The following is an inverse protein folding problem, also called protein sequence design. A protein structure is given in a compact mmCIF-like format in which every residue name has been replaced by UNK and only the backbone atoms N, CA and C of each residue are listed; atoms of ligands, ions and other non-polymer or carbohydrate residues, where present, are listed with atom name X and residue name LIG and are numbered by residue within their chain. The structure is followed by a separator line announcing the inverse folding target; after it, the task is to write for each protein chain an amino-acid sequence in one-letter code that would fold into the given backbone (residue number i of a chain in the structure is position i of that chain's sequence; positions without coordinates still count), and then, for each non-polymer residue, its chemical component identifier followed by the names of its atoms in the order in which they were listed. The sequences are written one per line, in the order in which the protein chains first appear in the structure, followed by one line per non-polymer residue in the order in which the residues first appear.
data_IF_788905268108
#
_entry.id   IF_788905268108
#
_cell.length_a   1.000
_cell.length_b   1.000
_cell.length_c   1.000
_cell.angle_alpha   90.00
_cell.angle_beta   90.00
_cell.angle_gamma   90.00
#
_symmetry.space_group_name_H-M   'P 1'
#
loop_
_entity.id
_entity.type
_entity.pdbx_description
1 polymer ?
#
# COMPACT_ATOMS: atom_id res chain seq x y z
N UNK A 1 31.39 -0.74 -44.41
CA UNK A 1 31.39 0.48 -43.68
C UNK A 1 30.85 1.38 -44.02
N UNK A 2 30.31 1.38 -44.59
CA UNK A 2 29.84 2.81 -45.37
C UNK A 2 28.27 3.10 -45.18
N UNK A 3 27.55 1.89 -45.10
CA UNK A 3 26.29 2.21 -44.56
C UNK A 3 25.68 2.57 -43.44
N UNK A 4 26.86 2.41 -41.89
CA UNK A 4 26.41 2.69 -40.96
C UNK A 4 26.78 3.76 -40.66
N UNK A 5 27.65 4.65 -41.49
CA UNK A 5 27.83 6.20 -41.73
C UNK A 5 26.76 7.32 -42.32
N UNK A 6 26.33 6.85 -43.14
CA UNK A 6 25.26 7.32 -43.99
C UNK A 6 23.50 7.08 -43.08
N UNK A 7 23.93 6.64 -42.22
CA UNK A 7 22.46 6.69 -41.34
C UNK A 7 22.54 7.44 -40.11
N UNK A 8 23.96 7.74 -39.58
CA UNK A 8 24.34 8.56 -38.28
C UNK A 8 24.31 9.84 -38.79
N UNK A 9 24.59 10.09 -40.20
CA UNK A 9 24.50 11.46 -41.02
C UNK A 9 22.85 12.54 -41.24
N UNK A 10 22.01 11.44 -40.93
CA UNK A 10 20.06 11.78 -41.18
C UNK A 10 19.77 11.58 -39.88
N UNK A 11 20.31 12.32 -38.57
CA UNK A 11 19.34 13.03 -37.89
C UNK A 11 18.54 14.41 -38.75
N UNK A 12 17.74 14.05 -38.73
CA UNK A 12 16.91 15.54 -39.38
C UNK A 12 16.85 16.81 -38.40
N UNK A 13 17.08 17.64 -38.51
CA UNK A 13 17.03 19.22 -37.42
C UNK A 13 15.78 18.77 -36.59
N UNK A 14 14.58 18.19 -37.30
CA UNK A 14 13.81 18.15 -36.21
C UNK A 14 13.79 16.79 -34.84
N UNK A 15 14.63 15.80 -35.00
CA UNK A 15 15.02 14.99 -34.48
C UNK A 15 16.16 15.81 -33.41
N UNK A 16 16.93 15.94 -33.78
CA UNK A 16 18.37 16.85 -32.84
C UNK A 16 17.14 18.12 -31.93
N UNK A 17 16.62 19.11 -32.22
CA UNK A 17 15.26 19.47 -31.38
C UNK A 17 14.85 18.59 -30.37
N UNK A 18 14.23 17.50 -31.00
CA UNK A 18 13.22 16.37 -30.24
C UNK A 18 13.92 16.52 -29.28
N UNK A 19 15.25 15.43 -29.50
CA UNK A 19 16.09 14.91 -28.48
C UNK A 19 16.15 16.26 -27.17
N UNK A 20 17.05 17.55 -28.01
CA UNK A 20 17.54 18.53 -26.96
C UNK A 20 16.08 18.76 -25.86
N UNK A 21 15.08 18.72 -26.65
CA UNK A 21 13.76 19.13 -25.60
C UNK A 21 13.66 18.03 -24.58
N UNK A 22 13.73 16.63 -25.20
CA UNK A 22 13.17 15.42 -23.88
C UNK A 22 15.20 15.61 -23.23
N UNK A 23 16.10 15.98 -23.30
CA UNK A 23 17.21 16.03 -22.39
C UNK A 23 17.26 17.23 -21.36
N UNK A 24 16.54 18.50 -21.77
CA UNK A 24 16.55 19.81 -21.18
C UNK A 24 15.24 19.34 -20.33
N UNK A 25 14.03 18.57 -20.89
CA UNK A 25 12.97 18.23 -20.04
C UNK A 25 13.66 17.06 -18.41
N UNK A 26 14.05 16.03 -18.88
CA UNK A 26 14.43 15.26 -18.57
C UNK A 26 14.96 15.75 -17.28
N UNK A 27 16.26 16.43 -17.83
CA UNK A 27 17.21 17.74 -16.80
C UNK A 27 16.50 17.77 -15.67
N UNK A 28 14.96 19.03 -16.31
CA UNK A 28 14.27 19.49 -15.19
C UNK A 28 13.64 18.87 -14.07
N UNK A 29 13.03 17.83 -14.53
CA UNK A 29 11.81 17.11 -14.49
C UNK A 29 12.90 16.12 -13.31
N UNK A 30 13.81 15.18 -13.27
CA UNK A 30 14.35 14.09 -12.86
C UNK A 30 15.55 15.04 -11.92
N UNK A 31 15.44 16.28 -12.08
CA UNK A 31 16.78 16.35 -10.98
C UNK A 31 16.34 16.41 -9.45
N UNK A 32 17.04 16.09 -8.33
CA UNK A 32 17.26 15.70 -6.77
C UNK A 32 16.05 16.42 -6.31
N UNK A 33 16.51 18.04 -6.82
CA UNK A 33 15.57 19.37 -5.93
C UNK A 33 14.09 19.26 -6.36
N UNK A 34 13.59 18.43 -7.69
CA UNK A 34 12.31 18.63 -7.77
C UNK A 34 11.59 17.37 -7.40
N UNK A 35 12.34 15.89 -7.26
CA UNK A 35 11.91 15.05 -6.14
C UNK A 35 11.79 15.20 -5.17
N UNK A 36 12.51 15.96 -4.12
CA UNK A 36 12.55 15.92 -2.80
C UNK A 36 11.36 17.18 -2.66
N UNK A 37 11.59 18.49 -3.54
CA UNK A 37 10.31 19.05 -3.35
C UNK A 37 8.87 18.46 -3.46
N UNK A 38 9.03 17.73 -4.37
CA UNK A 38 7.58 17.21 -4.81
C UNK A 38 6.76 15.96 -3.73
N UNK A 39 8.33 14.96 -3.62
CA UNK A 39 7.98 13.89 -2.34
C UNK A 39 8.13 14.23 -0.71
N UNK A 40 8.71 15.04 -0.63
CA UNK A 40 8.86 15.50 1.13
C UNK A 40 7.66 15.97 2.06
N UNK A 41 6.57 16.59 1.35
CA UNK A 41 5.55 16.83 1.86
C UNK A 41 4.13 15.56 2.36
N UNK A 42 4.41 14.64 1.27
CA UNK A 42 3.54 13.27 0.99
C UNK A 42 4.34 12.68 1.96
N UNK A 43 5.77 12.12 2.25
CA UNK A 43 6.26 11.46 2.99
C UNK A 43 6.57 11.86 4.85
N UNK A 44 6.23 13.24 4.95
CA UNK A 44 6.23 14.10 6.21
C UNK A 44 4.90 13.62 6.70
N UNK A 45 3.68 13.66 5.71
CA UNK A 45 2.26 12.83 6.68
C UNK A 45 2.58 11.56 6.52
N UNK A 46 3.17 10.48 6.05
CA UNK A 46 3.05 9.25 5.71
C UNK A 46 3.63 9.06 7.05
N UNK A 47 5.00 9.94 7.71
CA UNK A 47 6.15 9.63 8.61
C UNK A 47 5.09 9.85 9.70
N UNK A 48 4.33 10.83 10.00
CA UNK A 48 3.31 11.19 11.26
C UNK A 48 2.16 9.84 11.07
N UNK A 49 2.00 9.50 10.29
CA UNK A 49 0.48 8.07 10.25
C UNK A 49 1.67 7.27 10.55
N UNK A 50 2.84 6.88 10.62
CA UNK A 50 3.44 6.03 11.30
C UNK A 50 3.91 6.14 12.66
N UNK A 51 4.04 7.30 13.01
CA UNK A 51 4.52 7.50 14.16
C UNK A 51 3.05 7.55 15.23
N UNK A 52 1.83 7.55 14.51
CA UNK A 52 0.33 7.51 15.05
C UNK A 52 0.32 5.62 15.42
N UNK A 53 0.61 5.02 14.07
CA UNK A 53 0.46 3.70 14.31
C UNK A 53 1.45 2.80 15.03
N UNK A 54 2.27 3.55 15.62
CA UNK A 54 3.58 3.33 16.49
C UNK A 54 3.58 3.63 18.04
N UNK A 55 2.64 4.72 18.20
CA UNK A 55 1.62 4.97 19.54
C UNK A 55 0.89 3.81 19.51
N UNK A 56 0.06 3.86 18.54
CA UNK A 56 -1.23 2.09 18.89
C UNK A 56 -0.26 0.96 19.35
N UNK A 57 0.44 0.85 18.65
CA UNK A 57 1.70 0.02 19.05
C UNK A 57 1.94 -0.29 20.32
N UNK A 58 2.48 0.85 20.61
CA UNK A 58 2.89 1.05 22.24
C UNK A 58 1.65 1.16 23.33
N UNK A 59 0.37 0.96 22.94
CA UNK A 59 -0.75 1.14 23.74
C UNK A 59 -0.53 -0.39 23.76
N UNK A 60 -0.53 -1.28 22.63
CA UNK A 60 -0.76 -2.75 23.37
C UNK A 60 0.61 -3.61 24.25
N UNK A 61 1.22 -2.83 25.13
CA UNK A 61 1.97 -3.05 26.20
C UNK A 61 1.56 -4.72 26.80
N UNK A 62 0.09 -4.50 27.39
CA UNK A 62 -0.22 -6.22 27.85
C UNK A 62 -0.41 -6.97 26.83
N UNK A 63 -1.17 -6.86 25.47
CA UNK A 63 -1.06 -7.73 24.31
C UNK A 63 0.36 -8.43 24.25
N UNK A 64 0.90 -7.83 24.01
CA UNK A 64 2.66 -7.79 23.64
C UNK A 64 3.65 -8.76 24.93
N UNK A 65 2.92 -8.62 25.41
CA UNK A 65 3.59 -9.75 26.88
C UNK A 65 2.67 -11.10 27.13
N UNK A 66 1.48 -11.01 26.72
CA UNK A 66 0.63 -11.90 26.69
C UNK A 66 0.64 -12.98 25.57
N UNK A 67 0.80 -12.18 24.29
CA UNK A 67 1.55 -12.83 22.67
C UNK A 67 2.23 -12.21 22.23
N UNK A 68 3.87 -12.35 22.72
CA UNK A 68 4.69 -11.82 22.25
C UNK A 68 5.00 -11.94 20.81
N UNK A 69 4.15 -13.39 19.94
CA UNK A 69 4.34 -12.81 18.65
C UNK A 69 3.50 -12.45 17.81
N UNK A 70 3.00 -11.36 18.42
CA UNK A 70 2.59 -10.04 17.82
C UNK A 70 3.56 -9.04 17.29
N UNK A 71 4.57 -8.65 18.29
CA UNK A 71 5.74 -7.84 17.95
C UNK A 71 6.05 -8.22 16.86
N UNK A 72 6.72 -9.74 16.35
CA UNK A 72 6.76 -10.61 15.10
C UNK A 72 6.17 -10.32 13.90
N UNK A 73 4.73 -10.14 14.29
CA UNK A 73 3.66 -9.99 12.77
C UNK A 73 3.56 -8.61 12.50
N UNK A 74 3.76 -7.40 13.57
CA UNK A 74 3.51 -6.13 13.46
C UNK A 74 3.95 -5.62 12.34
N UNK A 75 4.98 -5.86 11.70
CA UNK A 75 5.56 -5.24 10.73
C UNK A 75 4.95 -5.48 9.69
N UNK A 76 5.07 -6.78 9.63
CA UNK A 76 4.41 -7.83 8.41
C UNK A 76 2.96 -7.35 7.63
N UNK A 77 2.19 -7.50 9.20
CA UNK A 77 1.02 -7.06 8.80
C UNK A 77 1.15 -5.60 8.20
N UNK A 78 1.70 -4.79 8.72
CA UNK A 78 1.83 -2.85 7.87
C UNK A 78 2.20 -3.39 6.58
N UNK A 79 3.01 -3.73 6.36
CA UNK A 79 3.79 -4.06 5.25
C UNK A 79 2.82 -4.28 4.18
N UNK A 80 2.40 -5.87 4.62
CA UNK A 80 1.03 -6.26 3.97
C UNK A 80 -0.21 -5.61 3.04
N UNK A 81 -0.89 -4.31 4.21
CA UNK A 81 -1.20 -3.55 4.03
C UNK A 81 -1.22 -2.30 3.00
N UNK A 82 0.04 -1.74 3.07
CA UNK A 82 0.27 -1.15 2.45
C UNK A 82 0.38 -1.46 0.87
N UNK A 83 0.96 -2.54 0.80
CA UNK A 83 1.01 -3.42 -0.97
C UNK A 83 -0.16 -3.73 -1.44
N UNK A 84 -1.24 -4.25 -0.24
CA UNK A 84 -2.43 -4.51 -0.84
C UNK A 84 -3.33 -3.16 -1.61
N UNK A 85 -3.25 -2.57 -0.51
CA UNK A 85 -4.18 -1.02 -0.42
C UNK A 85 -3.63 -0.14 -1.77
N UNK A 86 -2.55 0.03 -2.11
CA UNK A 86 -2.05 0.81 -3.09
C UNK A 86 -1.80 0.02 -4.04
N UNK A 87 -2.04 -0.93 -4.10
CA UNK A 87 -2.16 -2.14 -5.36
C UNK A 87 -3.53 -2.37 -5.94
N UNK A 88 -4.38 -1.79 -5.34
CA UNK A 88 -5.99 -1.61 -5.23
C UNK A 88 -6.37 0.15 -5.66
N UNK A 89 -5.62 0.58 -4.71
CA UNK A 89 -5.96 1.98 -5.48
C UNK A 89 -5.21 2.61 -6.66
N UNK A 90 -4.21 2.07 -7.00
CA UNK A 90 -3.54 2.06 -8.51
C UNK A 90 -4.26 1.66 -9.70
N UNK A 91 -4.58 0.07 -9.17
CA UNK A 91 -5.58 -0.50 -10.67
C UNK A 91 -7.20 0.02 -10.48
N UNK A 92 -7.85 0.91 -9.26
CA UNK A 92 -8.68 1.41 -9.44
C UNK A 92 -8.44 3.05 -10.15
N UNK A 93 -7.40 3.54 -9.94
CA UNK A 93 -6.52 4.90 -10.47
C UNK A 93 -7.45 4.68 -12.37
N UNK A 94 -6.07 3.54 -12.54
CA UNK A 94 -5.99 3.09 -13.79
C UNK A 94 -7.67 2.94 -14.66
N UNK A 95 -8.38 1.70 -14.09
CA UNK A 95 -9.55 1.74 -14.67
C UNK A 95 -10.77 2.86 -14.93
N UNK A 96 -9.93 3.60 -13.96
CA UNK A 96 -11.09 4.84 -13.59
C UNK A 96 -10.75 5.65 -14.97
N UNK A 97 -8.99 6.13 -14.85
CA UNK A 97 -8.64 6.81 -16.44
C UNK A 97 -8.98 6.30 -17.73
N UNK A 98 -8.78 4.92 -17.83
CA UNK A 98 -9.35 4.12 -18.75
C UNK A 98 -10.76 3.89 -19.48
N UNK A 99 -11.83 4.94 -18.37
CA UNK A 99 -12.62 4.79 -18.37
C UNK A 99 -13.74 3.41 -18.34
N UNK A 100 -12.93 2.65 -17.93
CA UNK A 100 -13.37 0.74 -17.14
C UNK A 100 -15.09 0.95 -16.22
N UNK A 101 -14.48 2.25 -15.68
CA UNK A 101 -15.61 1.89 -13.93
C UNK A 101 -16.06 3.60 -14.15
N UNK A 102 -17.27 3.34 -14.84
CA UNK A 102 -17.81 4.37 -15.56
C UNK A 102 -19.30 5.01 -14.33
N UNK A 103 -19.78 3.36 -13.71
CA UNK A 103 -20.62 4.06 -12.39
C UNK A 103 -19.99 3.29 -11.28
N UNK A 104 -20.58 3.46 -10.02
CA UNK A 104 -20.12 2.52 -8.79
C UNK A 104 -20.88 1.83 -8.99
N UNK A 105 -22.11 1.38 -9.34
CA UNK A 105 -22.95 0.41 -9.28
C UNK A 105 -22.84 -0.35 -10.40
N UNK A 106 -22.94 -1.92 -9.56
CA UNK A 106 -23.02 -2.72 -10.45
C UNK A 106 -21.79 -2.63 -11.40
N UNK A 107 -20.73 -2.24 -11.37
CA UNK A 107 -19.33 -2.42 -12.61
C UNK A 107 -18.17 -3.55 -12.15
N UNK A 108 -18.36 -4.52 -12.77
CA UNK A 108 -17.85 -5.90 -12.81
C UNK A 108 -16.03 -5.54 -12.42
N UNK A 109 -15.05 -4.46 -13.10
CA UNK A 109 -13.86 -3.85 -12.89
C UNK A 109 -14.12 -3.74 -11.35
N UNK A 110 -14.77 -2.76 -10.98
CA UNK A 110 -14.57 -2.46 -9.64
C UNK A 110 -14.82 -3.54 -8.56
N UNK A 111 -15.94 -4.37 -8.52
CA UNK A 111 -16.39 -5.79 -7.76
C UNK A 111 -15.39 -6.41 -7.86
N UNK A 112 -14.80 -6.75 -8.73
CA UNK A 112 -13.84 -7.82 -9.43
C UNK A 112 -12.09 -7.47 -8.54
N UNK A 113 -11.83 -6.15 -8.31
CA UNK A 113 -10.84 -5.36 -8.00
C UNK A 113 -10.95 -5.53 -6.35
N UNK A 114 -12.43 -5.01 -5.49
CA UNK A 114 -12.62 -5.24 -4.47
C UNK A 114 -12.15 -6.78 -4.00
N UNK A 115 -13.02 -7.68 -4.55
CA UNK A 115 -12.94 -8.77 -4.10
C UNK A 115 -11.70 -9.88 -4.36
N UNK A 116 -10.81 -9.57 -5.30
CA UNK A 116 -9.20 -10.06 -5.19
C UNK A 116 -9.08 -9.76 -4.27
N UNK A 117 -8.99 -7.69 -3.92
CA UNK A 117 -8.34 -7.42 -3.12
C UNK A 117 -8.37 -7.63 -1.43
N UNK A 118 -9.76 -8.51 -1.26
CA UNK A 118 -10.65 -8.41 0.06
C UNK A 118 -10.11 -10.72 0.16
N UNK A 119 -10.15 -11.24 -1.36
CA UNK A 119 -9.59 -12.40 -1.03
C UNK A 119 -8.05 -12.39 -0.61
N UNK A 120 -7.18 -11.67 -1.22
CA UNK A 120 -5.89 -11.61 -1.15
C UNK A 120 -5.67 -11.75 0.10
N UNK A 121 -6.11 -10.59 0.71
CA UNK A 121 -6.09 -10.14 2.13
C UNK A 121 -5.89 -11.01 3.11
N UNK A 122 -7.71 -12.33 2.94
CA UNK A 122 -7.36 -13.13 3.67
C UNK A 122 -6.34 -13.92 3.60
N UNK A 123 -5.92 -14.53 2.62
CA UNK A 123 -4.82 -15.35 2.22
C UNK A 123 -4.01 -14.98 2.66
N UNK A 124 -3.31 -14.14 2.84
CA UNK A 124 -1.99 -13.27 2.88
C UNK A 124 -1.79 -13.10 3.83
N UNK A 125 -3.15 -12.80 5.24
CA UNK A 125 -3.22 -12.94 6.15
C UNK A 125 -3.08 -14.24 7.38
N UNK A 126 -3.97 -14.95 6.65
CA UNK A 126 -3.63 -16.83 6.98
C UNK A 126 -2.56 -17.24 7.11
N UNK A 127 -1.00 -16.96 6.06
CA UNK A 127 0.15 -17.23 5.55
C UNK A 127 1.00 -16.36 6.54
N UNK A 128 0.69 -15.15 6.28
CA UNK A 128 1.11 -14.64 7.61
C UNK A 128 1.03 -14.55 8.91
N UNK A 129 0.10 -14.90 9.95
CA UNK A 129 -0.08 -15.43 11.17
C UNK A 129 0.58 -17.36 11.57
N UNK A 130 0.40 -17.72 10.50
CA UNK A 130 1.14 -19.21 10.37
C UNK A 130 2.89 -19.11 10.48
N UNK A 131 3.06 -17.78 9.42
CA UNK A 131 4.60 -17.64 9.39
C UNK A 131 5.05 -17.24 10.95
N UNK A 132 4.56 -16.25 11.19
CA UNK A 132 4.51 -15.50 12.73
C UNK A 132 4.80 -16.41 13.78
N UNK A 133 3.70 -17.32 13.70
CA UNK A 133 4.55 -18.49 15.06
C UNK A 133 5.72 -19.56 14.56
N UNK A 134 5.96 -19.70 13.21
CA UNK A 134 7.29 -20.14 13.24
C UNK A 134 8.43 -19.57 13.56
N UNK A 135 8.34 -18.47 13.31
CA UNK A 135 9.50 -16.69 13.76
C UNK A 135 9.63 -16.69 14.21
N UNK A 136 8.26 -16.49 15.55
CA UNK A 136 8.53 -16.34 17.24
C UNK A 136 9.11 -17.50 17.75
N UNK A 137 9.09 -18.99 17.42
CA UNK A 137 9.57 -19.36 17.76
C UNK A 137 11.34 -19.82 17.18
N UNK A 138 11.24 -19.39 16.34
CA UNK A 138 12.73 -18.93 16.01
C UNK A 138 13.82 -18.47 16.67
N UNK A 139 12.56 -17.33 17.07
CA UNK A 139 13.76 -16.03 17.94
C UNK A 139 13.77 -16.46 19.50
N UNK A 140 13.24 -17.95 19.77
CA UNK A 140 12.95 -18.20 20.96
C UNK A 140 11.78 -17.68 22.10
N UNK A 141 11.21 -17.12 21.05
CA UNK A 141 9.99 -16.27 21.64
C UNK A 141 9.19 -17.19 22.51
N UNK A 142 8.46 -17.36 23.23
CA UNK A 142 6.76 -18.28 23.86
C UNK A 142 6.24 -17.90 22.59
N UNK A 143 5.59 -18.82 22.01
CA UNK A 143 4.47 -18.62 21.05
C UNK A 143 2.85 -19.24 21.34
N UNK A 144 1.83 -18.46 21.47
CA UNK A 144 0.35 -18.35 21.75
C UNK A 144 0.09 -19.51 20.91
N UNK A 145 0.96 -20.01 19.94
CA UNK A 145 0.41 -21.47 19.26
C UNK A 145 -0.35 -20.88 17.52
N UNK A 146 0.01 -21.55 16.39
CA UNK A 146 -0.23 -21.21 15.20
C UNK A 146 -2.03 -21.32 14.65
N UNK A 147 -2.92 -21.59 15.29
CA UNK A 147 -4.06 -21.02 14.86
C UNK A 147 -4.21 -19.86 15.68
N UNK A 148 -4.04 -19.75 16.76
CA UNK A 148 -4.16 -18.46 17.68
C UNK A 148 -3.71 -17.19 16.69
N UNK A 149 -2.12 -17.36 16.13
CA UNK A 149 -1.70 -15.99 15.48
C UNK A 149 -2.28 -16.13 14.47
N UNK A 150 -2.51 -16.91 13.57
CA UNK A 150 -3.09 -17.08 12.39
C UNK A 150 -4.48 -16.18 12.31
N UNK A 151 -5.46 -16.52 13.35
CA UNK A 151 -7.01 -16.02 13.95
C UNK A 151 -6.86 -14.52 14.00
N UNK A 152 -5.54 -14.40 14.63
CA UNK A 152 -5.74 -12.68 14.87
C UNK A 152 -5.15 -12.17 13.70
N UNK A 153 -4.06 -12.14 12.73
CA UNK A 153 -3.64 -12.01 11.34
C UNK A 153 -5.01 -11.84 10.54
N UNK A 154 -5.77 -13.12 10.51
CA UNK A 154 -6.87 -12.91 9.65
C UNK A 154 -8.08 -11.84 10.17
N UNK A 155 -7.90 -11.83 11.45
CA UNK A 155 -9.40 -10.61 11.78
C UNK A 155 -8.82 -9.12 11.44
N UNK A 156 -7.70 -9.17 11.84
CA UNK A 156 -7.19 -8.05 12.12
C UNK A 156 -6.36 -7.53 10.24
N UNK A 157 -6.66 -8.36 9.56
CA UNK A 157 -6.35 -7.86 8.09
C UNK A 157 -7.52 -8.22 7.25
N UNK A 158 -8.83 -9.01 7.86
CA UNK A 158 -9.86 -8.69 6.67
C UNK A 158 -10.59 -7.52 7.60
N UNK A 159 -10.21 -7.33 8.64
CA UNK A 159 -11.35 -5.99 9.04
C UNK A 159 -10.39 -4.50 9.00
N UNK A 160 -9.58 -4.46 8.56
CA UNK A 160 -8.80 -3.57 8.24
C UNK A 160 -8.69 -3.87 6.80
N UNK A 161 -8.76 -4.51 5.75
CA UNK A 161 -9.06 -4.81 4.72
C UNK A 161 -10.31 -4.26 3.93
N UNK A 162 -11.12 -4.01 4.59
CA UNK A 162 -12.65 -3.96 4.45
C UNK A 162 -13.38 -2.05 4.51
N UNK A 163 -12.25 -1.99 5.20
CA UNK A 163 -12.29 -0.34 5.49
C UNK A 163 -11.26 0.41 4.70
N UNK A 164 -9.95 -0.30 4.48
CA UNK A 164 -8.99 0.45 3.21
C UNK A 164 -9.71 0.26 1.90
N UNK A 165 -10.53 -0.66 1.59
CA UNK A 165 -11.49 -1.06 0.37
C UNK A 165 -12.22 0.35 0.20
N UNK A 166 -13.04 0.73 1.32
CA UNK A 166 -13.58 1.68 1.15
C UNK A 166 -13.09 3.13 1.29
N UNK A 167 -12.08 3.51 1.58
CA UNK A 167 -11.04 4.40 1.91
C UNK A 167 -10.93 4.30 0.37
N UNK A 168 -9.89 3.33 -0.18
CA UNK A 168 -9.25 3.35 -1.66
C UNK A 168 -10.56 3.25 -2.61
N UNK A 169 -11.86 3.57 -2.64
CA UNK A 169 -12.69 3.84 -3.78
C UNK A 169 -13.28 4.87 -3.29
N UNK A 170 -13.48 5.16 -2.49
CA UNK A 170 -13.95 6.77 -2.33
C UNK A 170 -12.49 7.95 -2.67
N UNK A 171 -11.37 7.32 -2.26
CA UNK A 171 -10.59 7.97 -2.62
C UNK A 171 -10.26 8.50 -4.38
N UNK A 172 -10.17 7.00 -5.12
CA UNK A 172 -10.02 6.72 -6.46
C UNK A 172 -11.17 7.83 -7.04
N UNK A 173 -12.46 7.86 -6.85
CA UNK A 173 -13.62 8.30 -7.30
C UNK A 173 -13.38 9.78 -6.86
N UNK A 174 -13.41 10.08 -6.13
CA UNK A 174 -13.37 11.66 -5.58
C UNK A 174 -12.27 12.32 -6.08
N UNK A 175 -10.77 11.96 -6.17
CA UNK A 175 -9.79 12.37 -6.78
C UNK A 175 -9.52 12.54 -8.31
N UNK A 176 -10.67 11.81 -8.94
CA UNK A 176 -10.66 11.60 -10.63
C UNK A 176 -12.41 13.06 -10.65
N UNK A 177 -13.17 13.33 -9.92
CA UNK A 177 -13.86 13.91 -9.68
C UNK A 177 -13.50 15.27 -9.69
N UNK A 178 -12.63 15.58 -8.92
CA UNK A 178 -12.04 16.72 -8.48
C UNK A 178 -10.89 17.03 -9.45
N UNK A 179 -10.48 16.52 -10.55
CA UNK A 179 -9.31 16.65 -12.11
C UNK A 179 -8.19 16.74 -11.24
N UNK A 180 -7.63 15.87 -9.85
CA UNK A 180 -6.69 15.25 -9.28
C UNK A 180 -6.21 14.31 -9.97
N UNK A 181 -4.76 13.89 -10.32
CA UNK A 181 -4.32 12.71 -10.43
C UNK A 181 -4.31 12.03 -9.28
N UNK A 182 -5.06 10.75 -9.13
CA UNK A 182 -5.43 9.56 -8.02
C UNK A 182 -3.88 9.42 -7.53
N UNK A 183 -2.96 9.03 -8.41
CA UNK A 183 -1.65 8.44 -7.55
C UNK A 183 -1.01 9.57 -7.07
N UNK A 184 -0.77 10.51 -7.12
CA UNK A 184 -0.24 11.52 -6.70
C UNK A 184 -0.96 11.44 -5.00
N UNK A 185 -2.11 11.81 -4.86
CA UNK A 185 -3.02 11.79 -3.76
C UNK A 185 -3.30 10.37 -2.89
N UNK A 186 -4.22 9.50 -3.77
CA UNK A 186 -4.23 8.28 -2.93
C UNK A 186 -2.96 7.53 -2.40
N UNK A 187 -2.02 7.27 -3.23
CA UNK A 187 -1.10 6.19 -2.63
C UNK A 187 -0.65 6.82 -1.50
N UNK A 188 -0.29 8.10 -0.86
CA UNK A 188 0.03 8.36 0.37
C UNK A 188 -0.78 8.51 1.41
N UNK A 189 -1.74 8.85 0.79
CA UNK A 189 -3.23 8.73 2.24
C UNK A 189 -3.34 7.76 1.96
N UNK A 190 -3.60 6.48 1.58
CA UNK A 190 -3.90 5.05 1.37
C UNK A 190 -2.96 4.17 2.31
N UNK A 191 -1.35 5.17 2.37
CA UNK A 191 -0.25 4.61 2.70
C UNK A 191 -0.69 4.56 4.58
N UNK A 192 -1.11 5.76 4.96
CA UNK A 192 -1.27 6.30 6.42
C UNK A 192 -2.46 6.02 6.78
N UNK A 193 -3.54 5.95 6.04
CA UNK A 193 -4.62 5.93 6.84
C UNK A 193 -4.24 3.96 7.05
N UNK A 194 -3.97 3.01 6.12
CA UNK A 194 -3.49 2.22 6.06
C UNK A 194 -2.64 1.85 7.17
N UNK A 195 -1.56 2.37 7.79
CA UNK A 195 -0.43 1.76 8.85
C UNK A 195 -1.80 2.00 9.99
N UNK A 196 -2.59 3.41 10.40
CA UNK A 196 -3.41 3.70 11.46
C UNK A 196 -4.33 2.33 11.67
N UNK A 197 -4.67 2.14 10.46
CA UNK A 197 -6.61 1.23 10.57
C UNK A 197 -5.93 -0.02 10.88
N UNK A 198 -4.71 -0.52 10.27
CA UNK A 198 -3.68 -2.04 10.31
C UNK A 198 -3.25 -2.37 11.79
N UNK A 199 -2.84 -1.23 12.13
CA UNK A 199 -2.33 -1.14 13.65
C UNK A 199 -3.68 -1.24 14.72
N UNK A 200 -4.76 -0.57 14.38
CA UNK A 200 -5.94 -0.49 15.20
C UNK A 200 -6.56 -2.31 14.91
N UNK A 201 -6.75 -2.80 13.99
CA UNK A 201 -7.73 -3.97 14.40
C UNK A 201 -6.58 -4.96 14.16
N UNK A 202 -5.50 -5.10 14.32
CA UNK A 202 -4.42 -5.82 15.19
C UNK A 202 -4.66 -5.74 16.65
N UNK A 203 -4.68 -4.68 16.86
CA UNK A 203 -4.74 -4.44 18.75
C UNK A 203 -6.18 -4.95 19.00
N UNK A 204 -7.10 -4.44 18.32
CA UNK A 204 -8.55 -5.33 18.58
C UNK A 204 -8.92 -6.68 18.45
N UNK A 205 -8.08 -7.08 17.25
CA UNK A 205 -8.12 -8.38 17.12
C UNK A 205 -6.83 -9.40 18.01
N UNK A 206 -6.15 -8.85 18.61
CA UNK A 206 -5.41 -9.02 20.24
C UNK A 206 -6.15 -9.38 21.17
N UNK A 207 -7.18 -8.45 21.37
CA UNK A 207 -7.76 -7.91 22.60
C UNK A 207 -9.22 -9.11 22.95
N UNK A 208 -9.63 -9.39 21.16
CA UNK A 208 -10.71 -10.41 20.93
C UNK A 208 -10.58 -11.84 21.36
N UNK A 209 -9.29 -12.07 21.39
CA UNK A 209 -8.74 -13.67 21.66
C UNK A 209 -8.42 -13.35 22.82
N UNK A 210 -7.82 -12.67 23.78
CA UNK A 210 -7.59 -12.50 25.04
C UNK A 210 -8.74 -12.55 25.79
N UNK A 211 -9.86 -12.34 25.52
CA UNK A 211 -11.48 -12.67 25.89
C UNK A 211 -11.98 -13.66 25.66
N UNK A 212 -11.66 -14.34 24.63
CA UNK A 212 -12.37 -15.78 24.52
C UNK A 212 -11.72 -16.77 25.27
#
# INVERSE_FOLDING_TARGET
MQIIDTMLHRAHPEEEDEIGIVEEYIGDYASISSIVREALPFEIIATMGGVIAGIILSGMTEELQLIPGLIVISPAVLGMRGNISCTLGSRLGSAIHMGLITKIEKNPELTNNIGGSLLLSFIISAILGLMGHFVTIAFGLESAGALTLMFIAVLAGVSSGLILVVVAVFLALGMFRFGFDPDNVVTPAIATIGDIVSMLMLFLAAKVVLLL
#
